data_IF_648535930113
#
_entry.id   IF_648535930113
#
_cell.length_a   1.000
_cell.length_b   1.000
_cell.length_c   1.000
_cell.angle_alpha   90.00
_cell.angle_beta   90.00
_cell.angle_gamma   90.00
#
_symmetry.space_group_name_H-M   'P 1'
#
loop_
_entity.id
_entity.type
_entity.pdbx_description
1 polymer ?
#
# COMPACT_ATOMS: atom_id res chain seq x y z
N UNK A 1 5.19 -6.97 4.05
CA UNK A 1 4.77 -5.88 5.10
C UNK A 1 4.77 -4.47 5.11
N UNK A 2 5.10 -3.99 3.82
CA UNK A 2 5.36 -2.77 2.51
C UNK A 2 3.89 -3.18 1.71
N UNK A 3 3.42 -4.04 1.26
CA UNK A 3 2.55 -4.19 0.42
C UNK A 3 1.33 -3.99 0.94
N UNK A 4 0.84 -4.96 1.92
CA UNK A 4 -0.38 -5.33 2.09
C UNK A 4 -1.29 -3.42 2.96
N UNK A 5 0.22 -3.19 3.37
CA UNK A 5 -0.41 -1.82 4.33
C UNK A 5 -0.89 -0.60 3.12
N UNK A 6 -0.41 -0.79 1.98
CA UNK A 6 -0.62 0.19 1.25
C UNK A 6 -1.70 -0.36 0.44
N UNK A 7 -1.95 -1.64 0.34
CA UNK A 7 -3.18 -2.10 -0.35
C UNK A 7 -4.68 -2.19 0.50
N UNK A 8 -3.95 -2.33 1.76
CA UNK A 8 -5.39 -2.25 3.27
C UNK A 8 -5.49 -0.31 2.54
N UNK A 9 -4.64 0.93 2.74
CA UNK A 9 -5.04 2.05 2.56
C UNK A 9 -6.12 2.53 1.11
N UNK A 10 -5.69 1.98 0.12
CA UNK A 10 -6.31 1.72 -0.66
C UNK A 10 -7.63 1.16 -0.81
N UNK A 11 -7.83 0.14 -0.42
CA UNK A 11 -9.21 -0.34 -0.09
C UNK A 11 -10.06 0.46 1.15
N UNK A 12 -9.89 0.96 1.63
CA UNK A 12 -10.26 1.97 2.49
C UNK A 12 -10.70 2.91 1.88
N UNK A 13 -9.44 3.57 1.37
CA UNK A 13 -9.66 4.95 0.37
C UNK A 13 -11.45 4.25 -0.15
N UNK A 14 -11.27 3.59 -0.93
CA UNK A 14 -12.21 3.12 -2.16
C UNK A 14 -13.66 2.92 -1.17
N UNK A 15 -13.78 2.34 0.13
CA UNK A 15 -14.32 2.47 0.84
C UNK A 15 -14.88 3.62 0.98
N UNK A 16 -13.91 4.90 1.84
CA UNK A 16 -14.41 6.25 1.72
C UNK A 16 -15.39 6.90 0.57
N UNK A 17 -15.01 6.70 -0.68
CA UNK A 17 -15.95 7.16 -2.17
C UNK A 17 -17.37 6.41 -2.18
N UNK A 18 -17.97 5.33 -1.31
CA UNK A 18 -19.01 5.34 -1.34
C UNK A 18 -19.85 6.05 -0.89
N UNK A 19 -20.84 6.38 -1.10
CA UNK A 19 -21.70 7.60 -0.58
C UNK A 19 -22.45 6.62 0.82
N UNK A 20 -22.29 7.92 1.81
CA UNK A 20 -22.75 7.60 2.98
C UNK A 20 -24.53 6.94 3.08
N UNK A 21 -25.37 7.45 2.18
CA UNK A 21 -26.52 6.68 1.74
C UNK A 21 -26.72 5.45 1.49
N UNK A 22 -25.20 5.03 0.80
CA UNK A 22 -25.28 3.30 0.36
C UNK A 22 -24.87 2.54 1.42
N UNK A 23 -25.45 2.50 2.61
CA UNK A 23 -25.65 1.72 3.88
C UNK A 23 -25.03 0.04 3.66
N UNK A 24 -25.61 -0.70 2.36
CA UNK A 24 -25.48 -1.90 1.80
C UNK A 24 -23.93 -2.26 1.45
N UNK A 25 -23.92 -0.94 0.42
CA UNK A 25 -22.43 -1.35 -0.13
C UNK A 25 -21.43 -1.32 1.19
N UNK A 26 -21.61 -0.46 1.65
CA UNK A 26 -20.19 0.32 2.94
C UNK A 26 -20.10 -0.93 3.68
N UNK A 27 -21.45 -1.60 3.85
CA UNK A 27 -21.01 -3.01 5.03
C UNK A 27 -20.58 -3.74 4.23
N UNK A 28 -21.03 -3.98 3.26
CA UNK A 28 -20.11 -5.35 2.02
C UNK A 28 -18.57 -5.03 2.44
N UNK A 29 -18.29 -3.77 2.02
CA UNK A 29 -16.90 -3.45 1.68
C UNK A 29 -16.12 -3.44 2.85
N UNK A 30 -16.91 -2.72 4.09
CA UNK A 30 -16.26 -2.93 5.18
C UNK A 30 -15.59 -4.27 5.77
N UNK A 31 -16.86 -5.34 5.54
CA UNK A 31 -16.75 -6.88 6.18
C UNK A 31 -15.38 -7.39 5.08
N UNK A 32 -15.86 -7.04 3.80
CA UNK A 32 -14.40 -7.31 2.71
C UNK A 32 -13.15 -6.93 3.40
N UNK A 33 -12.98 -5.72 3.95
CA UNK A 33 -11.85 -5.12 4.70
C UNK A 33 -11.67 -5.49 5.74
N UNK A 34 -12.69 -6.44 6.87
CA UNK A 34 -12.13 -6.78 8.00
C UNK A 34 -11.75 -8.32 7.64
N UNK A 35 -12.54 -8.90 6.83
CA UNK A 35 -11.85 -10.36 6.81
C UNK A 35 -10.94 -10.31 6.03
N UNK A 36 -10.26 -9.73 5.20
CA UNK A 36 -8.95 -9.83 4.15
C UNK A 36 -7.74 -9.29 5.26
N UNK A 37 -7.86 -8.16 6.27
CA UNK A 37 -6.80 -7.35 6.66
C UNK A 37 -6.66 -7.23 8.26
N UNK A 38 -7.96 -7.59 8.86
CA UNK A 38 -7.61 -6.98 10.14
C UNK A 38 -8.24 -8.20 10.80
N UNK A 39 -9.12 -9.85 10.65
CA UNK A 39 -8.70 -10.50 10.99
C UNK A 39 -7.34 -11.38 11.24
N UNK A 40 -7.03 -12.10 12.75
CA UNK A 40 -6.05 -12.72 12.71
C UNK A 40 -5.80 -13.98 11.56
N UNK A 41 -4.41 -13.70 11.13
CA UNK A 41 -3.92 -15.10 10.24
C UNK A 41 -5.00 -14.69 8.97
N UNK A 42 -5.26 -13.82 8.59
CA UNK A 42 -5.90 -13.65 7.20
C UNK A 42 -4.75 -13.45 6.38
N UNK A 43 -5.32 -13.61 4.74
CA UNK A 43 -4.22 -13.93 3.98
C UNK A 43 -2.99 -12.35 3.71
N UNK A 44 -3.91 -11.00 3.91
CA UNK A 44 -3.05 -9.58 3.82
C UNK A 44 -3.41 -9.02 5.25
N UNK A 45 -3.16 -10.04 6.05
CA UNK A 45 -3.08 -9.34 7.90
C UNK A 45 -2.20 -8.53 8.19
N UNK A 46 -2.69 -7.04 8.48
CA UNK A 46 -1.79 -5.88 8.62
C UNK A 46 -1.17 -6.01 9.88
N UNK A 47 -0.35 -5.16 9.89
CA UNK A 47 0.06 -5.32 11.48
C UNK A 47 -0.08 -4.37 12.55
N UNK A 48 -1.54 -3.77 12.47
CA UNK A 48 -2.01 -3.14 13.83
C UNK A 48 -1.78 -3.30 15.09
N UNK A 49 -1.93 -2.75 16.01
CA UNK A 49 -2.22 -2.94 17.73
C UNK A 49 -3.04 -3.85 17.93
N UNK A 50 -3.12 -4.88 19.09
CA UNK A 50 -4.21 -5.29 19.16
C UNK A 50 -5.26 -4.68 19.86
N UNK A 51 -5.48 -3.43 20.60
CA UNK A 51 -6.73 -2.69 20.52
C UNK A 51 -6.73 -2.02 19.49
N UNK A 52 -6.76 -1.61 18.53
CA UNK A 52 -6.98 -0.96 16.97
C UNK A 52 -7.76 -2.05 16.32
N UNK A 53 -7.48 -3.12 16.68
CA UNK A 53 -8.05 -4.79 15.88
C UNK A 53 -9.21 -5.39 16.78
N UNK A 54 -9.16 -5.13 18.43
CA UNK A 54 -10.59 -5.00 19.00
C UNK A 54 -11.89 -4.38 18.52
N UNK A 55 -11.07 -3.05 19.01
CA UNK A 55 -12.04 -1.55 18.64
C UNK A 55 -13.04 -1.58 17.31
N UNK A 56 -12.33 -2.22 16.34
CA UNK A 56 -12.52 -2.81 14.38
C UNK A 56 -13.71 -3.97 15.07
N UNK A 57 -13.10 -4.83 15.74
CA UNK A 57 -14.22 -6.30 15.20
C UNK A 57 -14.95 -6.20 16.28
N UNK A 58 -14.92 -5.00 17.58
CA UNK A 58 -15.66 -5.38 18.49
C UNK A 58 -17.12 -4.29 17.83
N UNK A 59 -17.05 -3.38 17.12
CA UNK A 59 -17.61 -2.18 16.42
C UNK A 59 -19.03 -2.77 16.09
N UNK A 60 -20.34 -2.54 16.38
CA UNK A 60 -21.72 -2.54 15.70
C UNK A 60 -21.67 -1.95 14.28
N UNK A 61 -20.86 -0.75 14.32
CA UNK A 61 -21.67 0.21 13.19
C UNK A 61 -20.36 0.56 12.23
N UNK A 62 -20.54 -1.17 11.29
CA UNK A 62 -19.71 -0.82 10.18
C UNK A 62 -20.30 0.08 9.04
N UNK A 63 -20.90 1.15 9.12
CA UNK A 63 -21.34 1.82 8.13
C UNK A 63 -20.35 3.10 8.55
N UNK A 64 -20.03 3.22 9.44
CA UNK A 64 -18.93 4.27 10.18
C UNK A 64 -18.15 5.03 9.17
N UNK A 65 -17.82 6.53 8.97
CA UNK A 65 -16.34 6.96 8.03
C UNK A 65 -15.14 6.88 8.40
N UNK A 66 -15.57 6.51 9.72
CA UNK A 66 -13.80 6.40 10.46
C UNK A 66 -13.47 5.53 11.19
N UNK A 67 -14.48 3.68 10.64
CA UNK A 67 -14.46 2.54 10.92
C UNK A 67 -12.63 2.42 11.30
N UNK A 68 -11.82 2.94 10.31
CA UNK A 68 -10.70 2.23 9.43
C UNK A 68 -9.68 3.05 10.46
N UNK A 69 -10.16 4.63 10.75
CA UNK A 69 -8.74 5.67 11.29
C UNK A 69 -7.88 5.45 11.61
N UNK A 70 -7.74 5.00 13.08
CA UNK A 70 -7.09 4.47 14.09
C UNK A 70 -6.04 3.21 12.96
N UNK A 71 -6.76 2.29 12.41
CA UNK A 71 -5.68 1.47 11.32
C UNK A 71 -4.55 2.21 10.82
N UNK A 72 -5.38 3.35 9.88
CA UNK A 72 -4.70 3.78 8.81
C UNK A 72 -3.75 4.50 9.83
N UNK A 73 -3.88 5.40 10.42
CA UNK A 73 -2.93 6.07 11.53
C UNK A 73 -1.46 5.25 12.09
N UNK A 74 -2.36 4.42 12.06
CA UNK A 74 -1.19 3.12 12.46
C UNK A 74 0.16 2.92 11.92
N UNK A 75 -0.53 2.52 10.15
CA UNK A 75 0.44 1.86 9.26
C UNK A 75 0.51 3.22 8.97
N UNK A 76 0.49 4.48 8.78
CA UNK A 76 1.31 5.31 8.18
C UNK A 76 2.25 6.21 8.88
N UNK A 77 1.86 5.43 10.36
CA UNK A 77 3.39 5.64 11.08
C UNK A 77 4.05 4.79 11.15
N UNK A 78 3.84 3.25 11.10
CA UNK A 78 4.80 2.29 10.63
C UNK A 78 5.44 2.48 9.11
N UNK A 79 4.69 2.72 8.48
CA UNK A 79 5.31 3.31 7.21
C UNK A 79 6.30 4.87 7.56
N UNK A 80 5.82 5.81 8.12
CA UNK A 80 7.23 6.76 8.09
C UNK A 80 8.71 6.31 8.56
N UNK A 81 7.81 5.58 10.06
CA UNK A 81 8.94 5.42 10.85
C UNK A 81 10.20 4.11 10.17
N UNK A 82 9.36 3.57 9.05
CA UNK A 82 10.20 2.13 8.85
C UNK A 82 10.44 2.14 7.09
N UNK A 83 9.65 2.17 6.92
CA UNK A 83 9.85 1.86 4.94
C UNK A 83 10.16 3.79 4.35
N UNK A 84 9.71 4.63 4.85
CA UNK A 84 10.05 6.04 4.17
C UNK A 84 11.60 6.00 3.87
N UNK A 85 12.25 5.86 5.07
CA UNK A 85 14.12 5.78 5.22
C UNK A 85 14.19 5.08 4.23
N UNK A 86 13.76 3.70 4.31
CA UNK A 86 14.62 2.71 3.24
C UNK A 86 14.09 2.99 1.94
N UNK A 87 13.52 3.70 1.33
CA UNK A 87 12.61 3.65 0.28
C UNK A 87 13.51 5.06 -0.43
N UNK A 88 13.86 5.84 0.55
CA UNK A 88 14.43 7.14 0.06
C UNK A 88 15.82 7.01 0.02
N UNK A 89 16.65 5.78 0.50
CA UNK A 89 18.10 5.15 0.01
C UNK A 89 17.87 4.39 -0.79
N UNK A 90 16.71 3.92 -1.41
CA UNK A 90 17.12 3.41 -2.53
C UNK A 90 17.26 3.49 -3.80
N UNK A 91 17.58 2.06 -4.73
CA UNK A 91 17.96 2.29 -5.97
C UNK A 91 16.53 3.15 -6.97
N UNK A 92 15.34 2.03 -6.31
CA UNK A 92 14.18 3.00 -7.29
C UNK A 92 14.02 4.25 -7.00
N UNK A 93 14.40 5.04 -5.52
CA UNK A 93 14.31 6.60 -5.35
C UNK A 93 15.55 6.94 -6.40
N UNK A 94 16.62 6.74 -6.61
CA UNK A 94 17.39 6.93 -6.96
C UNK A 94 17.23 7.40 -8.40
N UNK A 95 16.70 6.01 -8.91
CA UNK A 95 16.53 6.32 -10.55
C UNK A 95 15.27 6.86 -10.89
N UNK A 96 14.24 6.99 -9.88
CA UNK A 96 13.27 8.33 -10.20
C UNK A 96 13.33 9.84 -10.24
N UNK A 97 14.58 9.58 -8.90
CA UNK A 97 14.92 10.94 -9.10
C UNK A 97 15.91 11.83 -10.24
N UNK A 98 16.74 10.65 -10.81
CA UNK A 98 17.31 10.57 -12.20
C UNK A 98 16.52 10.99 -13.36
N UNK A 99 15.43 10.42 -13.14
CA UNK A 99 14.12 10.61 -14.43
C UNK A 99 13.87 11.64 -14.47
N UNK A 100 13.32 12.39 -13.07
CA UNK A 100 12.55 13.45 -12.96
C UNK A 100 13.64 14.90 -13.25
N UNK A 101 15.14 14.48 -12.85
CA UNK A 101 16.29 15.53 -13.62
C UNK A 101 16.36 15.38 -14.52
N UNK A 102 16.69 14.58 -15.50
CA UNK A 102 16.55 14.57 -17.14
C UNK A 102 15.49 15.35 -17.98
N UNK A 103 14.66 15.54 -17.09
CA UNK A 103 13.35 16.34 -18.06
C UNK A 103 12.86 15.15 -19.10
N UNK A 104 11.96 16.05 -19.93
CA UNK A 104 11.00 15.21 -21.11
C UNK A 104 12.53 15.39 -22.56
N UNK A 105 13.52 15.59 -22.18
CA UNK A 105 14.84 15.96 -23.45
C UNK A 105 15.41 15.11 -23.16
N UNK A 106 15.77 13.99 -22.11
CA UNK A 106 16.70 13.51 -22.14
C UNK A 106 16.88 12.84 -23.09
N UNK A 107 18.32 12.25 -23.87
CA UNK A 107 18.78 11.30 -24.76
C UNK A 107 17.92 10.17 -24.80
N UNK A 108 16.82 9.78 -25.72
CA UNK A 108 16.39 8.72 -25.78
C UNK A 108 17.77 7.33 -25.27
N UNK A 109 16.93 6.85 -24.36
CA UNK A 109 17.93 5.86 -23.96
C UNK A 109 18.26 4.72 -25.06
N UNK A 110 18.60 4.35 -25.37
CA UNK A 110 19.44 3.20 -26.54
C UNK A 110 18.60 1.89 -25.96
N UNK A 111 18.00 1.17 -26.12
CA UNK A 111 17.89 -0.35 -25.73
C UNK A 111 18.88 -0.82 -25.18
N UNK A 112 18.99 -1.06 -23.82
CA UNK A 112 19.90 -2.54 -23.23
C UNK A 112 20.50 -3.26 -24.36
N UNK A 113 21.28 -3.07 -25.62
CA UNK A 113 21.71 -4.49 -26.19
C UNK A 113 22.87 -5.18 -25.22
N UNK A 114 21.60 -5.94 -24.44
CA UNK A 114 22.14 -7.35 -23.92
C UNK A 114 23.35 -7.97 -24.84
N UNK A 115 24.59 -7.70 -24.09
CA UNK A 115 25.59 -8.65 -25.12
C UNK A 115 26.09 -9.54 -24.58
N UNK A 116 26.49 -10.95 -25.23
CA UNK A 116 26.21 -12.12 -25.07
C UNK A 116 27.57 -12.28 -25.70
N UNK A 117 28.36 -12.53 -25.04
CA UNK A 117 30.25 -12.44 -24.73
C UNK A 117 30.29 -13.65 -25.78
N UNK A 118 30.41 -13.75 -27.10
CA UNK A 118 30.67 -15.00 -27.97
C UNK A 118 31.69 -15.00 -27.79
N UNK A 119 32.85 -15.51 -27.79
CA UNK A 119 34.56 -15.62 -27.87
C UNK A 119 34.79 -16.51 -28.83
N UNK A 120 34.97 -16.49 -30.62
CA UNK A 120 35.32 -17.70 -31.75
C UNK A 120 36.88 -17.39 -31.16
N UNK A 121 37.37 -18.66 -30.85
CA UNK A 121 38.57 -19.20 -30.77
C UNK A 121 38.73 -19.81 -32.48
N UNK A 122 39.56 -19.50 -33.08
CA UNK A 122 40.02 -20.07 -34.40
C UNK A 122 40.97 -21.52 -34.12
#
# INVERSE_FOLDING_TARGET
LAGESVHFYEEVYGLKKISVDDSIRRIYMARHIIEKYIVTGAEMEISVSHRTRQEILGTPGLTHLNLFDSAVDEILQLIKMNLAKDYWSSQHFAKLKEEMERGPNGPELMPLDYSPRVSFVR
#
